data_IF_772103203809
#
_entry.id   IF_772103203809
#
_cell.length_a   1.000
_cell.length_b   1.000
_cell.length_c   1.000
_cell.angle_alpha   90.00
_cell.angle_beta   90.00
_cell.angle_gamma   90.00
#
_symmetry.space_group_name_H-M   'P 1'
#
loop_
_entity.id
_entity.type
_entity.pdbx_description
1 polymer ?
#
# COMPACT_ATOMS: atom_id res chain seq x y z
N UNK A 1 26.15 -17.59 12.06
CA UNK A 1 26.07 -16.37 11.50
C UNK A 1 25.05 -16.57 10.36
N UNK A 2 23.68 -16.02 10.48
CA UNK A 2 22.32 -16.39 10.00
C UNK A 2 22.71 -15.69 8.17
N UNK A 3 22.38 -16.96 7.88
CA UNK A 3 22.63 -16.22 5.83
C UNK A 3 21.76 -14.61 5.57
N UNK A 4 21.90 -13.97 5.51
CA UNK A 4 21.50 -12.98 4.85
C UNK A 4 20.43 -13.01 3.49
N UNK A 5 19.07 -12.72 3.63
CA UNK A 5 18.75 -13.06 2.65
C UNK A 5 18.78 -12.21 1.45
N UNK A 6 18.69 -12.98 0.12
CA UNK A 6 18.63 -11.98 -0.97
C UNK A 6 17.37 -11.09 -1.20
N UNK A 7 17.44 -10.05 -2.07
CA UNK A 7 16.93 -9.36 -2.61
C UNK A 7 15.23 -10.44 -3.17
N UNK A 8 15.48 -11.02 -3.63
CA UNK A 8 14.48 -12.05 -3.99
C UNK A 8 13.59 -12.97 -2.81
N UNK A 9 14.41 -13.48 -2.19
CA UNK A 9 13.75 -14.08 -1.12
C UNK A 9 12.74 -13.21 -0.34
N UNK A 10 13.01 -11.68 -0.30
CA UNK A 10 12.46 -10.66 0.46
C UNK A 10 11.14 -10.47 -0.51
N UNK A 11 11.60 -10.27 -1.36
CA UNK A 11 10.36 -9.47 -2.52
C UNK A 11 9.70 -9.90 -2.96
N UNK A 12 9.93 -11.64 -3.22
CA UNK A 12 8.65 -12.34 -4.01
C UNK A 12 8.05 -12.82 -2.99
N UNK A 13 7.55 -12.88 -1.44
CA UNK A 13 6.75 -12.96 -0.95
C UNK A 13 5.91 -12.05 -0.92
N UNK A 14 6.44 -10.50 -0.60
CA UNK A 14 5.74 -9.21 -0.47
C UNK A 14 5.09 -9.26 -2.00
N UNK A 15 5.63 -9.36 -3.20
CA UNK A 15 4.76 -9.33 -4.55
C UNK A 15 3.73 -10.28 -4.04
N UNK A 16 3.86 -11.50 -3.77
CA UNK A 16 2.43 -12.43 -3.76
C UNK A 16 1.34 -12.34 -2.64
N UNK A 17 1.79 -11.53 -1.41
CA UNK A 17 1.05 -11.18 -0.48
C UNK A 17 0.30 -9.87 -1.00
N UNK A 18 0.81 -8.87 -2.11
CA UNK A 18 0.10 -7.18 -1.86
C UNK A 18 -0.98 -7.72 -3.40
N UNK A 19 -0.40 -8.81 -4.25
CA UNK A 19 -0.53 -9.40 -5.24
C UNK A 19 -2.88 -10.09 -4.82
N UNK A 20 -2.10 -11.06 -3.91
CA UNK A 20 -3.48 -11.26 -3.41
C UNK A 20 -4.11 -11.06 -2.69
N UNK A 21 -3.33 -9.54 -2.03
CA UNK A 21 -4.17 -8.74 -1.69
C UNK A 21 -5.55 -7.62 -2.67
N UNK A 22 -4.77 -7.17 -3.40
CA UNK A 22 -5.59 -6.95 -4.45
C UNK A 22 -6.33 -7.82 -5.46
N UNK A 23 -6.54 -9.04 -5.10
CA UNK A 23 -7.59 -9.95 -6.23
C UNK A 23 -8.05 -10.25 -5.13
N UNK A 24 -8.20 -10.29 -3.71
CA UNK A 24 -9.24 -10.27 -2.68
C UNK A 24 -10.62 -9.59 -3.23
N UNK A 25 -9.83 -8.33 -3.09
CA UNK A 25 -10.53 -7.28 -3.54
C UNK A 25 -11.62 -7.57 -4.60
N UNK A 26 -11.32 -7.91 -5.45
CA UNK A 26 -11.69 -7.54 -6.79
C UNK A 26 -12.93 -9.05 -6.66
N UNK A 27 -12.32 -10.38 -5.83
CA UNK A 27 -13.35 -11.71 -5.62
C UNK A 27 -14.54 -11.30 -5.34
N UNK A 28 -14.09 -10.29 -3.68
CA UNK A 28 -15.18 -10.09 -2.99
C UNK A 28 -16.35 -9.58 -3.50
N UNK A 29 -16.18 -8.62 -4.48
CA UNK A 29 -16.63 -7.85 -5.12
C UNK A 29 -17.55 -8.57 -6.06
N UNK A 30 -16.95 -9.57 -7.16
CA UNK A 30 -17.39 -10.15 -8.10
C UNK A 30 -18.25 -11.36 -7.59
N UNK A 31 -17.79 -12.03 -6.30
CA UNK A 31 -19.11 -12.99 -5.57
C UNK A 31 -20.50 -11.84 -4.88
N UNK A 32 -20.06 -10.81 -4.61
CA UNK A 32 -21.41 -10.26 -4.43
C UNK A 32 -21.95 -9.80 -5.33
N UNK A 33 -21.79 -9.89 -6.52
CA UNK A 33 -22.50 -9.37 -7.39
C UNK A 33 -23.50 -10.61 -8.15
N UNK A 34 -23.05 -11.50 -7.70
CA UNK A 34 -23.52 -12.90 -8.00
C UNK A 34 -24.54 -12.94 -7.09
N UNK A 35 -24.90 -12.26 -6.07
CA UNK A 35 -26.13 -12.09 -4.79
C UNK A 35 -27.07 -11.09 -5.23
N UNK A 36 -26.43 -9.88 -5.43
CA UNK A 36 -27.09 -8.51 -6.18
C UNK A 36 -26.06 -7.40 -6.03
N UNK A 37 -26.24 -7.18 -7.63
CA UNK A 37 -25.11 -5.60 -7.91
C UNK A 37 -25.33 -4.89 -7.10
N UNK A 38 -26.48 -4.14 -5.74
CA UNK A 38 -26.56 -3.25 -5.04
C UNK A 38 -25.60 -3.62 -3.88
N UNK A 39 -25.32 -5.04 -3.63
CA UNK A 39 -24.91 -5.41 -1.92
C UNK A 39 -23.04 -5.08 -2.61
N UNK A 40 -23.18 -5.35 -3.62
CA UNK A 40 -21.48 -5.39 -4.51
C UNK A 40 -20.68 -3.53 -4.53
N UNK A 41 -21.62 -2.81 -4.87
CA UNK A 41 -21.60 -1.21 -4.60
C UNK A 41 -21.74 -1.05 -3.20
N UNK A 42 -22.33 -1.27 -2.57
CA UNK A 42 -22.65 -1.06 -1.06
C UNK A 42 -21.30 -1.46 0.09
N UNK A 43 -20.78 -2.81 -0.99
CA UNK A 43 -19.63 -3.06 -0.46
C UNK A 43 -18.05 -2.19 -0.71
N UNK A 44 -18.35 -2.08 -2.19
CA UNK A 44 -17.53 -1.21 -3.08
C UNK A 44 -17.04 -0.02 -1.89
N UNK A 45 -18.57 0.93 -1.83
CA UNK A 45 -18.19 2.48 -0.87
C UNK A 45 -18.05 2.06 0.59
N UNK A 46 -18.14 1.47 1.21
CA UNK A 46 -17.64 0.63 2.13
C UNK A 46 -16.49 0.10 2.36
N UNK A 47 -16.25 -0.50 1.36
CA UNK A 47 -14.46 -0.57 1.44
C UNK A 47 -13.48 0.83 1.09
N UNK A 48 -14.04 1.64 0.43
CA UNK A 48 -13.49 3.16 0.39
C UNK A 48 -12.86 3.83 1.48
N UNK A 49 -14.56 3.59 2.33
CA UNK A 49 -14.04 4.54 4.06
C UNK A 49 -12.86 3.59 4.39
N UNK A 50 -12.89 1.90 4.59
CA UNK A 50 -12.27 1.65 5.57
C UNK A 50 -10.47 1.22 4.73
N UNK A 51 -10.32 1.87 3.48
CA UNK A 51 -9.33 1.84 2.94
C UNK A 51 -8.75 3.33 3.07
N UNK A 52 -9.39 4.46 3.53
CA UNK A 52 -8.89 5.52 3.72
C UNK A 52 -8.41 5.50 5.31
N UNK A 53 -9.48 4.74 6.04
CA UNK A 53 -9.37 5.00 7.53
C UNK A 53 -7.61 3.79 7.82
N UNK A 54 -7.57 3.15 6.85
CA UNK A 54 -6.28 2.16 6.97
C UNK A 54 -4.83 3.10 6.85
N UNK A 55 -4.92 4.33 5.97
CA UNK A 55 -3.71 5.46 5.98
C UNK A 55 -3.49 5.59 7.52
N UNK A 56 -4.12 5.84 8.51
CA UNK A 56 -4.06 6.23 9.96
C UNK A 56 -3.26 4.82 10.16
N UNK A 57 -3.77 3.92 10.55
CA UNK A 57 -2.94 2.58 10.82
C UNK A 57 -1.39 2.69 10.01
N UNK A 58 -1.35 2.88 8.96
CA UNK A 58 0.05 3.19 8.40
C UNK A 58 0.97 4.18 8.95
N UNK A 59 0.73 5.02 9.74
CA UNK A 59 1.81 5.91 9.99
C UNK A 59 2.71 4.91 11.48
N UNK A 60 1.71 4.44 12.19
CA UNK A 60 2.44 3.86 13.24
C UNK A 60 3.34 2.75 12.55
N UNK A 61 3.08 2.04 11.49
CA UNK A 61 3.02 0.56 10.70
C UNK A 61 4.80 1.30 10.04
N UNK A 62 4.44 2.44 9.58
CA UNK A 62 5.64 2.80 8.67
C UNK A 62 6.94 3.38 9.81
N UNK A 63 6.81 3.88 10.37
CA UNK A 63 7.46 4.13 11.66
C UNK A 63 8.46 3.15 12.31
N UNK A 64 7.06 2.11 12.49
CA UNK A 64 7.42 0.57 12.96
C UNK A 64 8.90 -0.19 12.23
N UNK A 65 7.97 0.00 11.00
CA UNK A 65 8.61 -0.81 9.38
C UNK A 65 10.53 -0.16 9.89
N UNK A 66 10.51 0.83 9.88
CA UNK A 66 12.06 1.71 10.28
C UNK A 66 12.57 1.26 11.00
N UNK A 67 12.03 1.48 12.14
CA UNK A 67 12.73 1.32 13.54
C UNK A 67 13.16 -0.29 13.92
N UNK A 68 12.43 -0.98 13.92
CA UNK A 68 12.28 -2.47 14.06
C UNK A 68 13.74 -2.92 12.98
N UNK A 69 14.03 -2.59 11.88
CA UNK A 69 14.75 -3.17 10.59
C UNK A 69 16.33 -2.84 11.08
N UNK A 70 16.32 -1.49 11.54
CA UNK A 70 17.77 -0.74 12.16
C UNK A 70 18.11 -1.54 13.62
N UNK A 71 16.57 -1.65 14.44
CA UNK A 71 17.05 -2.10 15.44
C UNK A 71 17.46 -3.71 15.35
N UNK A 72 16.97 -4.30 14.75
CA UNK A 72 17.23 -5.78 13.95
C UNK A 72 18.81 -6.28 13.78
N UNK A 73 19.37 -4.79 12.50
CA UNK A 73 20.33 -4.87 12.22
C UNK A 73 21.51 -4.42 13.65
N UNK A 74 21.18 -3.46 14.32
CA UNK A 74 22.28 -3.44 15.36
C UNK A 74 21.97 -4.17 16.57
N UNK A 75 21.28 -5.67 16.39
CA UNK A 75 21.29 -6.41 17.32
C UNK A 75 20.51 -6.10 18.82
N UNK A 76 19.87 -4.98 18.72
CA UNK A 76 19.64 -4.29 20.28
C UNK A 76 18.22 -4.92 19.98
N UNK A 77 18.08 -5.93 20.95
CA UNK A 77 16.89 -6.65 21.22
C UNK A 77 16.08 -5.42 22.21
N UNK A 78 16.38 -4.93 23.27
CA UNK A 78 15.93 -3.87 23.91
C UNK A 78 15.16 -2.89 23.56
N UNK A 79 15.76 -2.45 22.23
CA UNK A 79 14.81 -0.97 21.45
C UNK A 79 13.43 -1.63 20.90
N UNK A 80 13.87 -2.98 20.16
CA UNK A 80 13.01 -4.01 19.74
C UNK A 80 11.91 -3.85 20.32
N UNK A 81 11.87 -4.96 21.47
CA UNK A 81 10.81 -5.36 22.33
C UNK A 81 10.18 -3.84 22.83
N UNK A 82 10.73 -2.68 22.85
CA UNK A 82 10.09 -1.23 23.14
C UNK A 82 9.36 -0.59 22.43
N UNK A 83 9.65 -0.92 20.32
CA UNK A 83 9.25 -0.28 19.43
C UNK A 83 7.96 -0.88 19.04
N UNK A 84 7.98 -2.76 19.39
CA UNK A 84 7.35 -3.42 18.75
C UNK A 84 6.03 -3.05 20.06
N UNK A 85 6.01 -3.02 21.29
CA UNK A 85 5.25 -2.73 22.63
C UNK A 85 4.30 -1.91 22.49
N UNK A 86 5.32 -0.79 22.06
CA UNK A 86 4.55 0.93 22.31
C UNK A 86 3.46 1.07 20.90
N UNK A 87 4.47 0.28 19.41
CA UNK A 87 3.48 0.48 18.21
C UNK A 87 2.46 -0.47 18.68
N UNK A 88 2.06 -1.60 19.07
CA UNK A 88 0.71 -2.67 19.05
C UNK A 88 -0.06 -2.14 19.62
N UNK A 89 0.38 -1.21 20.98
CA UNK A 89 -0.62 -0.65 21.79
C UNK A 89 -0.78 0.68 21.29
N UNK A 90 -0.90 1.44 20.59
CA UNK A 90 -0.87 2.34 19.83
C UNK A 90 -2.10 2.66 18.91
N UNK A 91 -1.41 1.37 17.50
CA UNK A 91 -2.29 0.86 16.79
C UNK A 91 -3.79 0.13 16.82
N UNK A 92 -3.78 -0.38 17.93
CA UNK A 92 -4.53 -1.25 19.22
C UNK A 92 -5.58 -0.15 19.71
N UNK A 93 -5.01 0.70 20.12
CA UNK A 93 -5.69 2.09 20.77
C UNK A 93 -6.49 3.57 19.27
N UNK A 94 -5.76 3.34 18.66
CA UNK A 94 -6.51 3.91 17.35
C UNK A 94 -7.31 3.39 16.40
N UNK A 95 -6.85 1.97 16.72
CA UNK A 95 -7.84 0.85 15.62
C UNK A 95 -9.08 0.69 16.63
N UNK A 96 -8.96 0.77 17.73
CA UNK A 96 -10.57 0.94 18.48
C UNK A 96 -11.15 2.10 18.69
N UNK A 97 -10.63 3.13 18.57
CA UNK A 97 -11.22 4.53 18.59
C UNK A 97 -11.94 4.30 17.06
N UNK A 98 -10.99 4.59 16.26
CA UNK A 98 -11.96 4.18 14.58
C UNK A 98 -13.25 2.94 14.91
N UNK A 99 -12.68 1.99 15.72
CA UNK A 99 -13.74 0.76 15.56
C UNK A 99 -15.02 1.56 16.09
N UNK A 100 -14.92 2.10 17.18
CA UNK A 100 -15.82 2.87 18.07
C UNK A 100 -16.96 3.69 16.76
N UNK A 101 -15.62 4.63 16.47
CA UNK A 101 -16.75 5.88 15.37
C UNK A 101 -17.08 4.75 14.65
N UNK A 102 -16.75 4.24 13.64
CA UNK A 102 -17.80 3.09 12.47
C UNK A 102 -19.34 2.92 12.90
N UNK A 103 -19.29 1.89 14.25
CA UNK A 103 -19.92 1.54 15.10
C UNK A 103 -21.36 2.55 15.03
N UNK A 104 -20.93 3.86 15.89
CA UNK A 104 -21.40 4.53 16.02
C UNK A 104 -22.08 5.54 14.95
N UNK A 105 -20.68 5.70 14.30
CA UNK A 105 -20.72 7.10 13.20
C UNK A 105 -21.18 6.69 11.41
N UNK A 106 -20.99 5.22 11.39
CA UNK A 106 -20.54 4.73 10.12
C UNK A 106 -21.53 5.44 8.94
N UNK A 107 -23.14 5.12 9.54
CA UNK A 107 -23.80 5.06 8.88
C UNK A 107 -24.21 6.90 8.51
N UNK A 108 -24.01 7.89 9.45
CA UNK A 108 -23.85 9.34 8.68
C UNK A 108 -22.32 9.55 7.84
N UNK A 109 -21.11 8.94 7.85
CA UNK A 109 -20.30 8.62 7.32
C UNK A 109 -20.90 8.60 5.53
N UNK A 110 -21.23 7.10 5.23
CA UNK A 110 -22.15 6.63 4.28
C UNK A 110 -22.77 7.94 3.83
N UNK A 111 -23.77 8.02 4.77
CA UNK A 111 -25.19 9.01 4.08
C UNK A 111 -24.17 10.40 3.48
N UNK A 112 -23.06 10.85 3.94
CA UNK A 112 -22.58 12.42 3.75
C UNK A 112 -21.55 11.83 2.36
N UNK A 113 -20.87 10.43 2.19
CA UNK A 113 -20.87 10.64 1.07
C UNK A 113 -21.69 10.16 -0.51
N UNK A 114 -22.67 10.35 -0.02
CA UNK A 114 -23.64 9.87 -1.01
C UNK A 114 -24.18 8.85 -1.62
N UNK A 115 -23.95 8.09 -0.19
CA UNK A 115 -24.68 6.40 -0.62
C UNK A 115 -26.27 6.74 -0.66
N UNK A 116 -26.94 6.05 -1.79
CA UNK A 116 -28.12 6.03 -1.59
C UNK A 116 -28.70 5.28 -0.73
N UNK A 117 -30.22 5.70 0.21
CA UNK A 117 -31.17 5.11 0.30
C UNK A 117 -31.30 3.38 -0.03
N UNK A 118 -30.76 3.03 -1.16
CA UNK A 118 -31.07 1.59 -1.73
C UNK A 118 -30.03 0.92 -0.69
N UNK A 119 -28.85 1.67 -1.26
CA UNK A 119 -27.39 0.82 -1.02
C UNK A 119 -26.85 0.96 1.16
N UNK A 120 -27.94 1.29 1.46
CA UNK A 120 -27.64 1.95 2.69
C UNK A 120 -27.77 0.78 3.89
N UNK A 121 -28.76 -0.25 3.45
CA UNK A 121 -29.34 -1.59 4.60
C UNK A 121 -28.17 -2.24 4.35
N UNK A 122 -26.99 -2.34 3.31
CA UNK A 122 -25.79 -3.10 2.86
C UNK A 122 -24.70 -2.39 3.40
N UNK A 123 -24.65 -1.60 3.33
CA UNK A 123 -23.32 -0.47 3.28
C UNK A 123 -23.70 -0.58 4.95
N UNK A 124 -24.58 -0.39 5.78
CA UNK A 124 -24.43 0.20 7.28
C UNK A 124 -24.02 -1.05 7.93
N UNK A 125 -24.37 -2.15 7.41
CA UNK A 125 -24.29 -3.56 7.50
C UNK A 125 -22.74 -3.83 7.96
N UNK A 126 -22.21 -3.72 6.43
CA UNK A 126 -20.87 -4.12 6.18
C UNK A 126 -19.88 -3.17 7.40
N UNK A 127 -19.89 -2.00 7.44
CA UNK A 127 -19.26 -1.11 7.73
C UNK A 127 -19.69 -1.09 9.44
N UNK A 128 -20.40 -1.70 9.76
CA UNK A 128 -20.82 -1.98 11.55
C UNK A 128 -19.50 -3.15 11.97
N UNK A 129 -19.99 -4.18 10.91
CA UNK A 129 -19.23 -5.73 11.34
C UNK A 129 -17.55 -5.46 11.17
N UNK A 130 -17.36 -5.37 9.56
CA UNK A 130 -16.05 -4.76 9.53
C UNK A 130 -15.17 -4.04 9.89
N UNK A 131 -15.92 -2.51 9.77
CA UNK A 131 -15.18 -0.91 10.68
C UNK A 131 -15.35 -1.52 11.68
N UNK A 132 -16.64 -2.25 12.73
CA UNK A 132 -16.18 -2.00 13.83
C UNK A 132 -15.13 -3.51 14.75
N UNK A 133 -14.49 -3.67 13.70
CA UNK A 133 -13.93 -4.73 13.62
C UNK A 133 -11.95 -4.19 12.91
N UNK A 134 -12.59 -2.96 13.36
CA UNK A 134 -10.77 -2.06 12.52
C UNK A 134 -9.67 -2.13 13.55
N UNK A 135 -9.96 -2.32 14.75
CA UNK A 135 -8.98 -2.92 15.69
C UNK A 135 -8.16 -4.29 15.46
N UNK A 136 -8.81 -4.98 14.90
CA UNK A 136 -7.80 -5.74 14.54
C UNK A 136 -6.93 -6.39 13.37
N UNK A 137 -7.61 -5.55 12.48
CA UNK A 137 -6.86 -4.97 10.94
C UNK A 137 -5.64 -3.98 12.00
N UNK A 138 -5.80 -3.14 12.31
CA UNK A 138 -4.51 -2.51 12.93
C UNK A 138 -3.35 -2.91 13.32
N UNK A 139 -3.94 -4.11 14.34
CA UNK A 139 -3.27 -5.12 15.12
C UNK A 139 -2.18 -6.30 14.10
N UNK A 140 -3.09 -6.85 13.39
CA UNK A 140 -2.80 -7.82 11.90
C UNK A 140 -1.93 -6.72 11.12
N UNK A 141 -1.58 -5.52 10.57
CA UNK A 141 -1.02 -4.86 10.44
C UNK A 141 0.78 -4.50 10.84
N UNK A 142 0.31 -4.17 12.03
CA UNK A 142 1.11 -4.39 13.14
C UNK A 142 2.85 -5.42 12.79
N UNK A 143 1.54 -6.64 13.94
CA UNK A 143 2.03 -7.51 13.77
C UNK A 143 3.27 -8.40 12.43
N UNK A 144 2.31 -8.06 11.52
CA UNK A 144 2.95 -8.49 10.28
C UNK A 144 3.93 -7.44 9.51
N UNK A 145 4.28 -5.95 9.73
CA UNK A 145 4.85 -5.43 9.35
C UNK A 145 6.09 -5.38 10.16
N UNK A 146 6.35 -6.13 12.15
CA UNK A 146 7.15 -6.45 12.67
C UNK A 146 8.01 -7.66 11.85
N UNK A 147 6.96 -8.58 11.58
CA UNK A 147 7.60 -9.76 11.42
C UNK A 147 8.36 -9.52 9.63
N UNK A 148 8.31 -8.88 9.10
CA UNK A 148 8.46 -8.50 7.92
C UNK A 148 9.85 -7.80 8.00
N UNK A 149 9.98 -6.97 9.04
CA UNK A 149 11.16 -5.92 9.42
C UNK A 149 12.54 -7.06 9.82
N UNK A 150 11.95 -8.22 10.63
CA UNK A 150 12.83 -9.04 11.07
C UNK A 150 13.31 -9.86 10.01
N UNK A 151 12.75 -9.94 8.59
CA UNK A 151 13.36 -10.24 7.70
C UNK A 151 12.45 -11.97 7.20
N UNK A 152 11.15 -11.93 7.92
CA UNK A 152 10.37 -13.09 7.57
C UNK A 152 9.01 -12.51 7.01
N UNK A 153 9.68 -12.28 5.26
CA UNK A 153 8.19 -12.07 4.78
C UNK A 153 7.54 -12.90 4.01
N UNK A 154 8.25 -14.67 4.09
CA UNK A 154 7.39 -15.80 3.43
C UNK A 154 6.65 -16.06 4.76
N UNK A 155 7.13 -15.66 5.86
CA UNK A 155 5.72 -16.12 7.12
C UNK A 155 4.73 -15.20 7.06
N UNK A 156 4.87 -14.01 6.67
CA UNK A 156 3.98 -12.82 6.38
C UNK A 156 3.34 -13.25 5.15
N UNK A 157 3.65 -13.46 4.31
CA UNK A 157 2.78 -13.85 3.18
C UNK A 157 1.78 -15.15 3.78
N UNK A 158 2.49 -16.32 3.96
CA UNK A 158 1.64 -17.30 4.31
C UNK A 158 0.79 -17.47 5.14
N UNK A 159 0.83 -16.10 6.36
CA UNK A 159 -0.35 -15.76 6.86
C UNK A 159 -1.57 -15.17 6.28
N UNK A 160 -0.65 -14.36 5.64
CA UNK A 160 -2.04 -13.47 4.79
C UNK A 160 -2.74 -14.39 3.29
N UNK A 161 -2.05 -14.96 3.37
CA UNK A 161 -2.33 -16.30 1.73
C UNK A 161 -3.50 -16.60 2.88
N UNK A 162 -3.36 -17.68 3.94
CA UNK A 162 -4.36 -18.15 4.73
C UNK A 162 -5.71 -17.22 4.99
N UNK A 163 -5.27 -15.91 5.41
CA UNK A 163 -6.17 -15.39 5.70
C UNK A 163 -7.27 -15.13 4.50
N UNK A 164 -6.72 -14.78 3.39
CA UNK A 164 -7.76 -14.88 1.78
C UNK A 164 -8.21 -15.87 2.10
N UNK A 165 -7.86 -17.09 1.58
CA UNK A 165 -8.09 -18.39 1.42
C UNK A 165 -9.59 -18.68 2.70
N UNK A 166 -9.24 -18.18 4.00
CA UNK A 166 -10.54 -18.61 4.38
C UNK A 166 -11.23 -17.45 4.12
N UNK A 167 -11.32 -16.36 4.07
CA UNK A 167 -11.77 -15.26 3.81
C UNK A 167 -12.92 -15.74 2.27
N UNK A 168 -12.30 -15.67 1.22
CA UNK A 168 -12.94 -16.44 0.18
C UNK A 168 -13.82 -17.72 0.41
N UNK A 169 -13.57 -18.73 0.86
CA UNK A 169 -14.27 -19.98 1.42
C UNK A 169 -14.98 -19.61 2.06
N UNK A 170 -15.13 -18.49 3.52
CA UNK A 170 -16.17 -18.41 4.51
C UNK A 170 -17.54 -17.35 3.09
N UNK A 171 -17.17 -16.60 2.13
CA UNK A 171 -18.02 -15.92 1.44
C UNK A 171 -18.46 -16.58 0.81
N UNK A 172 -17.68 -17.59 -0.17
CA UNK A 172 -18.50 -18.22 -0.72
C UNK A 172 -19.70 -19.65 0.09
N UNK A 173 -19.83 -19.85 1.49
CA UNK A 173 -20.81 -20.24 2.30
C UNK A 173 -21.91 -19.25 2.71
N UNK A 174 -21.15 -18.17 2.59
CA UNK A 174 -22.65 -17.40 3.13
C UNK A 174 -23.17 -16.67 2.64
N UNK A 175 -22.49 -16.48 0.71
CA UNK A 175 -23.31 -15.87 -0.25
C UNK A 175 -24.28 -17.27 -1.00
N UNK A 176 -23.50 -18.59 -1.26
CA UNK A 176 -24.61 -19.27 -2.27
C UNK A 176 -24.76 -20.51 -0.92
N UNK A 177 -25.05 -20.03 0.76
CA UNK A 177 -25.50 -21.24 1.52
C UNK A 177 -25.03 -22.62 0.76
N UNK A 178 -23.46 -22.96 0.93
CA UNK A 178 -22.79 -24.28 1.17
C UNK A 178 -22.70 -24.52 2.30
N UNK A 179 -22.81 -25.81 1.93
CA UNK A 179 -22.49 -26.76 3.25
C UNK A 179 -24.42 -26.85 4.13
N UNK A 180 -25.59 -26.15 3.77
CA UNK A 180 -26.41 -25.92 4.60
C UNK A 180 -26.24 -24.40 5.26
N UNK A 181 -25.40 -23.93 5.20
CA UNK A 181 -25.58 -22.82 5.74
C UNK A 181 -26.26 -21.44 5.16
N UNK A 182 -26.72 -20.98 6.52
CA UNK A 182 -27.64 -19.66 6.05
C UNK A 182 -26.98 -18.50 4.85
N UNK A 183 -27.98 -18.47 3.64
CA UNK A 183 -27.89 -17.11 2.58
C UNK A 183 -27.38 -15.96 3.92
N UNK A 184 -26.69 -15.37 3.93
CA UNK A 184 -26.56 -13.96 4.87
C UNK A 184 -25.86 -12.89 4.10
N UNK A 185 -25.57 -13.05 2.47
CA UNK A 185 -25.33 -12.52 1.38
C UNK A 185 -24.58 -11.46 2.04
N UNK A 186 -24.23 -9.83 2.38
CA UNK A 186 -23.16 -8.81 2.98
C UNK A 186 -22.68 -9.03 4.02
N UNK A 187 -23.60 -9.33 4.99
CA UNK A 187 -23.66 -9.84 6.28
C UNK A 187 -22.97 -10.75 6.53
N UNK A 188 -22.62 -11.80 5.59
CA UNK A 188 -21.90 -13.09 5.61
C UNK A 188 -20.53 -13.11 5.46
N UNK A 189 -20.30 -11.97 4.30
CA UNK A 189 -19.18 -11.84 3.30
C UNK A 189 -18.38 -10.64 4.53
N UNK A 190 -19.29 -10.19 5.46
CA UNK A 190 -18.51 -9.50 6.89
C UNK A 190 -18.06 -9.99 7.88
N UNK A 191 -19.02 -11.05 8.11
CA UNK A 191 -18.60 -12.07 9.23
C UNK A 191 -17.26 -12.91 8.81
N UNK A 192 -17.59 -13.33 7.34
CA UNK A 192 -15.76 -13.85 6.54
C UNK A 192 -14.92 -13.28 6.77
N UNK A 193 -15.12 -11.57 6.75
CA UNK A 193 -14.03 -10.77 6.57
C UNK A 193 -13.65 -10.70 7.93
N UNK A 194 -13.70 -10.71 8.91
CA UNK A 194 -13.66 -10.35 10.17
C UNK A 194 -13.06 -11.65 11.22
N UNK A 195 -13.77 -12.50 10.67
CA UNK A 195 -13.25 -14.11 11.33
C UNK A 195 -11.83 -14.46 10.67
N UNK A 196 -11.77 -13.69 9.39
CA UNK A 196 -10.61 -14.38 8.78
C UNK A 196 -9.06 -13.63 9.45
N UNK A 197 -9.28 -12.16 9.38
CA UNK A 197 -8.64 -11.67 9.76
C UNK A 197 -8.44 -11.54 11.50
N UNK A 198 -9.15 -12.28 12.56
CA UNK A 198 -9.23 -12.71 13.90
C UNK A 198 -8.27 -13.44 13.70
N UNK A 199 -8.18 -14.49 12.65
CA UNK A 199 -7.52 -15.75 12.95
C UNK A 199 -6.14 -15.61 12.75
N UNK A 200 -6.21 -14.81 11.33
CA UNK A 200 -4.72 -14.71 10.44
C UNK A 200 -4.21 -13.77 12.24
N UNK A 201 -4.38 -13.01 12.90
CA UNK A 201 -3.84 -11.78 13.57
C UNK A 201 -3.28 -12.74 15.12
N UNK A 202 -4.26 -14.27 15.12
CA UNK A 202 -3.93 -15.24 16.12
C UNK A 202 -2.67 -15.75 15.93
N UNK A 203 -2.65 -16.11 14.49
CA UNK A 203 -1.56 -17.04 13.93
C UNK A 203 -0.31 -15.88 14.32
N UNK A 204 -0.33 -15.11 13.35
CA UNK A 204 0.67 -13.93 13.36
C UNK A 204 1.50 -13.75 14.81
N UNK A 205 0.25 -13.62 15.76
CA UNK A 205 0.63 -13.45 17.15
C UNK A 205 1.51 -14.68 17.84
N UNK A 206 0.99 -15.70 17.34
CA UNK A 206 1.80 -16.85 17.57
C UNK A 206 3.33 -16.93 16.87
N UNK A 207 3.48 -16.48 16.25
CA UNK A 207 4.45 -16.77 15.37
C UNK A 207 5.83 -15.77 15.88
N UNK A 208 4.76 -14.50 16.10
CA UNK A 208 5.50 -13.03 16.58
C UNK A 208 6.64 -13.52 18.49
N UNK A 209 5.70 -14.09 19.08
CA UNK A 209 5.58 -14.27 20.54
C UNK A 209 6.83 -15.94 20.43
N UNK A 210 6.48 -16.52 19.57
CA UNK A 210 7.50 -17.64 19.82
C UNK A 210 8.85 -17.82 19.17
N UNK A 211 9.14 -16.82 18.49
CA UNK A 211 10.21 -17.06 17.76
C UNK A 211 11.07 -15.75 17.66
N UNK A 212 10.26 -14.41 17.81
CA UNK A 212 10.78 -13.02 17.42
C UNK A 212 10.82 -11.98 18.39
N UNK A 213 9.74 -11.83 19.26
CA UNK A 213 9.31 -11.05 20.63
C UNK A 213 8.86 -11.58 22.03
N UNK A 214 9.37 -11.73 22.84
CA UNK A 214 8.81 -12.57 24.45
C UNK A 214 7.70 -11.71 24.48
N UNK A 215 6.70 -11.83 25.33
CA UNK A 215 5.36 -11.67 26.19
C UNK A 215 5.95 -10.46 26.98
N UNK A 216 7.55 -10.50 27.34
CA UNK A 216 7.24 -9.43 28.66
C UNK A 216 7.79 -8.51 27.91
N UNK A 217 8.02 -8.07 26.80
CA UNK A 217 8.53 -6.77 26.00
C UNK A 217 7.06 -5.79 26.54
N UNK A 218 5.99 -6.20 27.06
CA UNK A 218 4.51 -5.30 27.45
C UNK A 218 5.44 -4.30 28.65
N UNK A 219 6.22 -5.08 29.40
CA UNK A 219 6.90 -4.13 30.57
C UNK A 219 7.69 -2.69 30.21
N UNK A 220 8.32 -3.06 28.67
CA UNK A 220 8.68 -1.61 28.57
C UNK A 220 7.28 -0.22 27.85
N UNK A 221 6.42 -0.47 27.92
CA UNK A 221 5.01 0.76 27.99
C UNK A 221 5.42 1.76 29.21
N UNK A 222 6.20 1.06 30.22
CA UNK A 222 6.58 1.98 31.69
C UNK A 222 7.72 2.56 30.88
N UNK A 223 8.55 2.22 30.43
CA UNK A 223 9.75 2.43 30.21
C UNK A 223 10.10 3.65 28.88
N UNK A 224 9.98 4.86 29.10
CA UNK A 224 10.14 6.02 27.97
C UNK A 224 9.01 6.02 27.11
N UNK A 225 7.89 5.65 27.09
CA UNK A 225 7.04 5.42 25.96
C UNK A 225 7.08 6.46 24.78
N UNK A 226 6.98 8.02 25.72
CA UNK A 226 6.95 9.04 24.87
C UNK A 226 7.72 9.47 23.94
N UNK A 227 9.21 8.65 24.30
CA UNK A 227 10.20 9.02 23.53
C UNK A 227 10.45 8.01 22.33
N UNK A 228 10.08 6.86 22.18
CA UNK A 228 9.77 5.82 21.19
C UNK A 228 8.37 6.54 20.27
N UNK A 229 7.23 6.83 20.91
CA UNK A 229 6.00 7.65 20.24
C UNK A 229 6.76 8.49 19.73
N UNK A 230 7.43 9.47 19.97
CA UNK A 230 7.79 10.65 19.13
C UNK A 230 8.17 9.97 17.46
N UNK A 231 9.82 9.31 18.35
CA UNK A 231 10.37 8.48 16.99
C UNK A 231 9.46 7.79 16.16
N UNK A 232 8.74 6.92 16.37
CA UNK A 232 7.44 6.43 15.64
C UNK A 232 6.61 7.17 14.73
N UNK A 233 5.91 9.20 15.06
CA UNK A 233 5.22 9.66 14.74
C UNK A 233 6.35 10.50 13.68
N UNK A 234 7.24 10.75 14.08
CA UNK A 234 8.52 11.55 13.42
C UNK A 234 8.59 10.91 11.62
N UNK A 235 8.46 9.66 12.11
CA UNK A 235 8.96 9.01 10.82
C UNK A 235 7.78 8.65 9.94
N UNK A 236 6.20 8.00 10.59
CA UNK A 236 4.96 7.68 9.77
C UNK A 236 4.33 8.66 9.38
N UNK A 237 4.28 10.03 10.31
CA UNK A 237 3.37 10.99 10.01
C UNK A 237 3.71 11.80 8.42
N UNK A 238 4.92 12.00 8.30
CA UNK A 238 5.71 12.40 7.05
C UNK A 238 4.81 11.55 6.01
N UNK A 239 5.25 10.27 6.10
CA UNK A 239 4.78 9.12 5.22
C UNK A 239 3.23 8.86 4.64
N UNK A 240 2.51 9.11 6.10
CA UNK A 240 1.07 9.40 5.58
C UNK A 240 0.55 10.40 5.15
N UNK A 241 0.91 11.67 5.11
CA UNK A 241 1.18 12.72 4.22
C UNK A 241 1.30 12.88 2.95
N UNK A 242 2.51 11.97 2.91
CA UNK A 242 2.83 11.91 1.34
C UNK A 242 1.62 11.25 0.49
N UNK A 243 0.87 10.09 1.25
CA UNK A 243 0.52 9.30 0.77
C UNK A 243 -0.90 9.77 0.55
N UNK A 244 -1.20 10.87 1.11
CA UNK A 244 -2.31 11.39 0.95
C UNK A 244 -2.43 12.61 0.26
N UNK A 245 -1.67 13.35 0.55
CA UNK A 245 -0.86 14.58 -0.72
C UNK A 245 -1.18 13.51 -2.13
N UNK A 246 -0.46 12.40 -2.61
CA UNK A 246 -0.45 11.53 -3.77
C UNK A 246 -1.77 11.35 -4.13
N UNK A 247 -2.82 10.37 -3.63
CA UNK A 247 -4.32 10.55 -3.44
C UNK A 247 -4.74 11.75 -4.06
N UNK A 248 -4.53 13.21 -3.31
CA UNK A 248 -5.54 13.96 -3.64
C UNK A 248 -5.07 14.94 -5.02
N UNK A 249 -3.88 14.72 -5.35
CA UNK A 249 -3.41 15.01 -6.64
C UNK A 249 -3.58 14.17 -7.47
N UNK A 250 -4.18 12.73 -7.32
CA UNK A 250 -4.70 11.90 -8.27
C UNK A 250 -6.18 12.20 -8.69
N UNK A 251 -6.97 12.63 -7.70
CA UNK A 251 -8.09 12.81 -7.54
C UNK A 251 -8.23 14.40 -8.43
N UNK A 252 -7.49 15.70 -8.20
CA UNK A 252 -7.28 16.58 -8.89
C UNK A 252 -6.89 16.34 -10.46
N UNK A 253 -6.46 15.82 -11.00
CA UNK A 253 -6.12 14.79 -12.80
C UNK A 253 -7.01 14.26 -12.89
N UNK A 254 -7.57 13.54 -11.74
CA UNK A 254 -9.15 12.59 -12.24
C UNK A 254 -9.99 13.91 -12.80
N UNK A 255 -10.01 14.39 -11.98
CA UNK A 255 -10.69 15.93 -12.46
C UNK A 255 -10.63 16.74 -13.57
N UNK A 256 -9.34 17.04 -13.93
CA UNK A 256 -8.73 17.91 -15.01
C UNK A 256 -9.48 16.61 -16.51
N UNK A 257 -9.01 15.60 -16.17
CA UNK A 257 -9.45 14.77 -17.52
C UNK A 257 -10.72 14.58 -17.49
N UNK A 258 -12.01 14.26 -16.68
CA UNK A 258 -12.98 14.09 -17.03
C UNK A 258 -13.66 15.18 -17.62
N UNK A 259 -13.34 16.86 -16.92
CA UNK A 259 -13.94 18.11 -17.51
C UNK A 259 -13.44 18.62 -18.29
N UNK A 260 -12.29 18.23 -18.97
CA UNK A 260 -11.36 18.74 -20.35
C UNK A 260 -11.34 18.14 -20.83
N UNK A 261 -11.17 16.35 -21.31
CA UNK A 261 -11.19 15.83 -21.88
C UNK A 261 -12.33 14.44 -21.97
N UNK A 262 -12.92 14.57 -21.48
CA UNK A 262 -14.53 13.88 -21.58
C UNK A 262 -14.38 12.43 -21.17
N UNK A 263 -15.15 11.78 -21.04
CA UNK A 263 -15.64 10.51 -20.48
C UNK A 263 -14.45 9.37 -21.37
N UNK A 264 -14.61 9.34 -22.32
CA UNK A 264 -13.70 8.54 -23.00
C UNK A 264 -12.43 8.20 -22.80
N UNK A 265 -11.42 9.52 -22.32
CA UNK A 265 -10.17 9.70 -21.70
C UNK A 265 -10.44 9.61 -20.40
N UNK A 266 -11.33 9.22 -19.34
CA UNK A 266 -11.16 9.02 -18.25
C UNK A 266 -11.91 7.39 -18.13
N UNK A 267 -12.58 6.76 -19.13
CA UNK A 267 -12.45 5.46 -18.86
C UNK A 267 -11.09 4.99 -19.69
N UNK A 268 -10.27 5.07 -20.60
CA UNK A 268 -9.14 4.68 -21.26
C UNK A 268 -7.90 5.21 -19.80
N UNK A 269 -7.95 5.92 -19.30
CA UNK A 269 -6.94 6.23 -18.24
C UNK A 269 -7.53 5.01 -16.63
N UNK A 270 -8.52 4.60 -16.80
CA UNK A 270 -9.06 4.05 -15.68
C UNK A 270 -8.50 2.71 -16.16
N UNK A 271 -8.59 2.21 -17.21
CA UNK A 271 -8.18 0.95 -17.83
C UNK A 271 -6.38 0.58 -17.79
N UNK A 272 -5.46 1.80 -18.36
CA UNK A 272 -4.50 2.13 -18.29
C UNK A 272 -3.65 2.02 -16.68
N UNK A 273 -4.67 2.67 -15.75
CA UNK A 273 -4.06 2.48 -14.44
C UNK A 273 -4.19 1.24 -13.84
N UNK A 274 -5.63 0.24 -14.05
CA UNK A 274 -4.92 -1.30 -13.71
C UNK A 274 -4.04 -2.19 -14.53
N UNK A 275 -4.05 -1.89 -15.78
CA UNK A 275 -2.92 -2.26 -16.47
C UNK A 275 -1.22 -2.20 -15.97
N UNK A 276 -1.17 -0.88 -15.69
CA UNK A 276 0.08 -0.37 -14.88
C UNK A 276 0.33 -0.72 -13.62
N UNK A 277 -0.88 -0.69 -12.44
CA UNK A 277 -0.69 -1.44 -11.62
C UNK A 277 0.22 -3.29 -11.38
N UNK A 278 0.33 -3.73 -12.49
CA UNK A 278 0.77 -5.14 -12.36
C UNK A 278 2.58 -4.95 -12.37
N UNK A 279 3.18 -3.81 -13.11
CA UNK A 279 4.00 -2.98 -13.17
C UNK A 279 4.78 -2.80 -11.91
N UNK A 280 4.17 -1.77 -11.44
CA UNK A 280 3.85 -1.41 -10.20
C UNK A 280 4.43 -2.00 -8.85
N UNK A 281 3.45 -3.35 -8.98
CA UNK A 281 3.79 -3.79 -7.98
C UNK A 281 4.76 -4.79 -7.58
N UNK A 282 5.84 -4.64 -8.84
CA UNK A 282 7.12 -5.08 -8.96
C UNK A 282 7.82 -4.29 -7.88
N UNK A 283 7.82 -3.21 -8.53
CA UNK A 283 8.77 -2.08 -8.16
C UNK A 283 8.34 -1.78 -6.68
N UNK A 284 7.04 -1.99 -6.24
CA UNK A 284 6.35 -1.94 -4.57
C UNK A 284 7.39 -3.16 -3.85
N UNK A 285 7.17 -4.10 -4.28
CA UNK A 285 7.48 -5.32 -3.66
C UNK A 285 9.42 -5.12 -3.61
N UNK A 286 10.03 -4.62 -4.55
CA UNK A 286 11.44 -4.30 -4.32
C UNK A 286 11.88 -3.44 -3.47
N UNK A 287 10.76 -2.41 -3.41
CA UNK A 287 10.88 -1.12 -2.89
C UNK A 287 10.85 -1.28 -1.28
N UNK A 288 9.95 -2.32 -1.03
CA UNK A 288 10.15 -2.53 0.75
C UNK A 288 11.03 -3.69 1.04
N UNK A 289 11.36 -4.78 0.16
CA UNK A 289 12.31 -5.60 0.25
C UNK A 289 14.06 -4.54 0.78
N UNK A 290 14.18 -3.82 -0.26
CA UNK A 290 15.23 -2.60 -0.25
C UNK A 290 14.76 -2.09 0.70
N UNK A 291 13.65 -1.42 2.02
CA UNK A 291 13.71 -0.81 2.61
C UNK A 291 14.01 -1.77 4.13
N UNK A 292 13.87 -2.87 4.17
CA UNK A 292 14.13 -4.05 4.93
C UNK A 292 15.77 -4.31 4.96
N UNK A 293 16.25 -4.38 3.64
CA UNK A 293 17.87 -4.75 3.53
C UNK A 293 18.35 -3.58 4.28
N UNK A 294 18.20 -2.17 3.58
CA UNK A 294 18.92 -0.74 3.94
C UNK A 294 18.96 -0.58 5.39
N UNK A 295 17.53 -0.84 6.26
CA UNK A 295 17.44 -0.77 7.42
C UNK A 295 18.14 -1.83 8.37
N UNK A 296 18.19 -3.00 7.76
CA UNK A 296 19.26 -3.44 8.74
C UNK A 296 20.62 -3.34 8.62
N UNK A 297 20.76 -3.00 7.16
CA UNK A 297 22.25 -2.70 7.04
C UNK A 297 22.83 -1.47 7.92
N UNK A 298 22.39 -0.38 7.90
CA UNK A 298 22.13 0.97 9.03
C UNK A 298 22.18 0.71 9.88
N UNK A 299 21.58 -0.04 10.68
CA UNK A 299 21.42 -0.42 11.95
C UNK A 299 22.58 -0.72 12.35
N UNK A 300 23.29 -2.24 11.37
CA UNK A 300 24.67 -2.79 11.63
C UNK A 300 25.83 -2.36 11.59
N UNK A 301 25.89 -0.74 11.52
CA UNK A 301 26.98 0.72 10.70
C UNK A 301 27.92 -0.32 9.57
N UNK A 302 26.73 -0.50 8.83
CA UNK A 302 27.57 -1.30 7.35
C UNK A 302 27.13 -0.15 6.37
N UNK A 303 27.49 0.79 6.31
CA UNK A 303 27.02 2.14 5.27
C UNK A 303 27.32 1.54 4.03
N UNK A 304 28.58 1.33 3.85
CA UNK A 304 28.77 0.94 1.99
C UNK A 304 28.16 -0.46 1.81
N UNK A 305 28.06 -1.00 2.24
CA UNK A 305 27.10 -2.56 2.04
C UNK A 305 25.65 -1.90 1.76
N UNK A 306 25.15 -0.88 2.80
CA UNK A 306 23.94 -0.53 2.24
C UNK A 306 24.03 0.54 1.03
N UNK A 307 24.84 1.18 1.06
CA UNK A 307 24.97 1.78 -0.24
C UNK A 307 24.90 1.16 -1.85
N UNK A 308 25.72 0.44 -1.49
CA UNK A 308 25.65 -0.54 -2.92
C UNK A 308 24.59 -1.26 -3.26
N UNK A 309 23.86 -2.01 -1.71
CA UNK A 309 22.86 -3.09 -2.25
C UNK A 309 21.38 -2.62 -2.20
N UNK A 310 21.34 -0.76 -2.06
CA UNK A 310 20.36 -0.08 -2.41
C UNK A 310 20.41 0.79 -4.02
N UNK A 311 21.77 0.81 -4.73
CA UNK A 311 22.14 0.74 -6.26
C UNK A 311 22.16 -0.45 -6.75
N UNK A 312 22.08 -1.66 -6.63
CA UNK A 312 21.94 -2.74 -7.19
C UNK A 312 20.37 -3.15 -7.04
N UNK A 313 19.81 -2.99 -6.00
CA UNK A 313 18.66 -3.50 -5.82
C UNK A 313 17.51 -2.71 -6.94
N UNK A 314 18.14 -0.95 -6.91
CA UNK A 314 17.90 -0.15 -7.70
C UNK A 314 17.32 -0.36 -9.29
N UNK A 315 18.90 -1.15 -9.73
CA UNK A 315 19.10 -1.31 -11.11
C UNK A 315 18.36 -2.82 -11.11
N UNK A 316 17.93 -3.43 -10.69
CA UNK A 316 17.37 -4.77 -10.73
C UNK A 316 15.86 -4.64 -10.73
N UNK A 317 15.00 -3.53 -10.10
CA UNK A 317 13.54 -2.96 -10.13
C UNK A 317 13.39 -2.26 -11.14
N UNK A 318 14.58 -1.39 -11.97
CA UNK A 318 14.54 -0.65 -13.03
C UNK A 318 14.33 -1.73 -14.28
N UNK A 319 15.31 -2.76 -14.42
CA UNK A 319 15.51 -3.96 -15.49
C UNK A 319 13.59 -4.52 -15.35
N UNK A 320 12.87 -4.76 -14.63
CA UNK A 320 11.97 -5.58 -14.38
C UNK A 320 10.38 -4.71 -14.77
N UNK A 321 10.85 -3.36 -14.51
CA UNK A 321 9.98 -1.73 -14.99
C UNK A 321 10.17 -1.67 -15.90
N UNK A 322 11.29 -1.79 -16.76
CA UNK A 322 11.76 -1.52 -18.14
C UNK A 322 11.24 -2.94 -19.19
N UNK A 323 11.14 -4.12 -18.53
CA UNK A 323 10.63 -5.06 -19.48
C UNK A 323 9.14 -4.97 -19.19
N UNK A 324 8.10 -4.48 -18.47
CA UNK A 324 7.07 -4.83 -18.05
C UNK A 324 6.72 -3.98 -19.13
N UNK A 325 7.09 -2.62 -19.24
CA UNK A 325 6.97 -1.49 -20.44
C UNK A 325 6.97 -1.51 -21.49
N UNK A 326 8.15 -2.48 -21.78
CA UNK A 326 8.31 -3.33 -23.36
C UNK A 326 7.19 -3.85 -23.29
N UNK A 327 6.18 -5.23 -22.67
CA UNK A 327 5.31 -5.63 -22.54
C UNK A 327 4.09 -4.89 -23.06
N UNK A 328 3.55 -3.84 -21.85
CA UNK A 328 2.80 -2.70 -22.12
C UNK A 328 2.67 -2.61 -23.65
N UNK A 329 4.23 -2.01 -24.47
CA UNK A 329 3.77 -1.59 -25.90
C UNK A 329 3.70 -2.58 -26.40
N UNK A 330 4.12 -3.68 -26.34
CA UNK A 330 3.99 -4.83 -27.46
C UNK A 330 2.46 -5.45 -27.62
N UNK A 331 1.92 -5.36 -26.39
CA UNK A 331 0.58 -5.84 -26.19
C UNK A 331 -0.70 -4.75 -26.09
N UNK A 332 -0.46 -3.33 -25.96
CA UNK A 332 -1.23 -1.97 -25.73
C UNK A 332 -2.75 -2.31 -26.16
N UNK A 333 -2.80 -2.89 -27.34
CA UNK A 333 -4.14 -3.04 -27.81
C UNK A 333 -4.81 -4.14 -27.49
N UNK A 334 -4.18 -5.17 -27.12
CA UNK A 334 -4.52 -6.51 -26.80
C UNK A 334 -5.31 -6.16 -25.40
N UNK A 335 -4.30 -5.66 -24.58
CA UNK A 335 -4.78 -5.43 -22.90
C UNK A 335 -5.92 -4.26 -22.79
N UNK A 336 -6.22 -3.26 -23.58
CA UNK A 336 -7.30 -2.67 -23.56
C UNK A 336 -8.29 -3.30 -24.63
N UNK A 337 -8.27 -3.91 -25.10
CA UNK A 337 -9.35 -4.26 -26.22
C UNK A 337 -9.88 -5.57 -25.08
N UNK A 338 -9.41 -6.17 -24.02
CA UNK A 338 -10.10 -7.06 -23.06
C UNK A 338 -11.21 -6.07 -22.03
N UNK A 339 -11.25 -5.36 -22.13
CA UNK A 339 -11.91 -4.37 -21.37
C UNK A 339 -13.03 -3.67 -22.37
N UNK A 340 -12.71 -3.19 -23.72
CA UNK A 340 -13.87 -2.68 -24.55
C UNK A 340 -13.84 -3.07 -25.79
N UNK A 341 -14.59 -2.96 -26.67
CA UNK A 341 -14.63 -2.88 -28.39
C UNK A 341 -14.34 -1.98 -28.55
N UNK A 342 -14.95 -0.45 -28.04
CA UNK A 342 -14.81 0.91 -28.42
C UNK A 342 -13.45 1.36 -29.13
N UNK A 343 -13.28 1.21 -30.33
CA UNK A 343 -12.52 1.68 -30.95
C UNK A 343 -11.70 3.01 -30.41
N UNK A 344 -12.40 4.49 -30.54
CA UNK A 344 -11.53 5.50 -29.83
C UNK A 344 -10.92 5.07 -28.65
N UNK A 345 -11.93 4.62 -27.52
CA UNK A 345 -11.07 4.43 -26.08
C UNK A 345 -9.57 3.38 -26.53
N UNK A 346 -9.41 2.24 -27.37
CA UNK A 346 -8.66 1.62 -27.39
C UNK A 346 -7.26 2.16 -28.21
N UNK A 347 -7.88 2.99 -29.36
CA UNK A 347 -6.62 4.19 -29.77
C UNK A 347 -5.95 4.93 -28.92
N UNK A 348 -7.48 5.73 -27.39
CA UNK A 348 -6.56 6.69 -26.90
C UNK A 348 -5.52 5.89 -25.65
N UNK A 349 -6.50 4.86 -25.56
CA UNK A 349 -5.97 4.03 -24.53
C UNK A 349 -4.19 3.52 -24.51
N UNK A 350 -4.49 2.92 -26.11
CA UNK A 350 -2.74 2.31 -26.67
C UNK A 350 -2.17 3.29 -26.73
N UNK A 351 -2.20 4.71 -27.16
CA UNK A 351 -1.53 5.67 -27.84
C UNK A 351 -0.66 6.05 -25.89
N UNK A 352 -1.82 6.06 -25.07
CA UNK A 352 -1.32 6.38 -23.80
C UNK A 352 -0.59 5.35 -23.22
N UNK A 353 -0.41 3.93 -23.54
CA UNK A 353 0.10 2.94 -22.77
C UNK A 353 1.81 3.10 -23.20
N UNK A 354 2.31 3.90 -24.80
CA UNK A 354 3.23 3.86 -25.05
C UNK A 354 3.81 5.11 -24.39
N UNK A 355 3.39 5.73 -23.61
CA UNK A 355 4.23 6.65 -23.38
C UNK A 355 4.18 6.62 -21.49
N UNK A 356 2.61 5.70 -20.97
CA UNK A 356 2.89 4.98 -19.57
C UNK A 356 4.69 4.32 -19.50
N UNK A 357 4.84 3.49 -21.01
CA UNK A 357 5.91 2.78 -20.22
C UNK A 357 6.87 3.61 -20.46
N UNK A 358 7.12 4.26 -20.23
CA UNK A 358 8.19 5.64 -20.16
C UNK A 358 7.83 6.43 -18.39
N UNK A 359 6.94 6.22 -17.72
CA UNK A 359 6.24 6.52 -16.31
C UNK A 359 6.98 5.59 -15.49
N UNK A 360 6.46 4.00 -16.08
CA UNK A 360 7.07 3.37 -15.33
C UNK A 360 8.53 3.26 -14.88
N UNK A 361 9.68 2.76 -15.42
CA UNK A 361 10.99 3.18 -14.82
C UNK A 361 10.72 4.41 -14.02
N UNK A 362 10.65 5.62 -14.29
CA UNK A 362 10.59 6.80 -13.32
C UNK A 362 9.91 6.94 -12.35
N UNK A 363 8.69 5.69 -11.63
CA UNK A 363 7.97 5.28 -11.26
C UNK A 363 8.80 4.53 -10.40
N UNK A 364 9.04 3.66 -10.43
CA UNK A 364 10.47 2.38 -10.04
C UNK A 364 11.37 3.57 -9.62
N UNK A 365 12.13 3.95 -10.39
CA UNK A 365 13.63 4.79 -9.74
C UNK A 365 12.73 5.36 -8.34
N UNK A 366 11.65 6.39 -8.27
CA UNK A 366 11.44 7.46 -7.26
C UNK A 366 10.93 5.80 -6.26
N UNK A 367 10.00 4.82 -6.14
CA UNK A 367 9.46 4.18 -5.19
C UNK A 367 10.77 3.06 -4.91
N UNK A 368 11.92 2.90 -5.54
CA UNK A 368 12.96 1.64 -4.41
C UNK A 368 13.98 2.87 -3.79
N UNK A 369 14.08 3.99 -4.14
CA UNK A 369 15.25 4.95 -3.59
C UNK A 369 14.50 6.19 -2.57
N UNK A 370 13.41 6.33 -2.92
CA UNK A 370 12.65 6.44 -1.46
C UNK A 370 12.76 5.54 -0.15
N UNK A 371 11.81 4.37 -0.41
CA UNK A 371 12.13 3.18 0.54
C UNK A 371 13.34 2.82 0.80
N UNK A 372 14.67 2.81 -0.22
CA UNK A 372 15.91 3.19 1.20
C UNK A 372 16.10 4.20 1.50
N UNK A 373 16.06 4.99 1.62
CA UNK A 373 16.05 6.73 2.04
C UNK A 373 15.42 6.34 3.79
N UNK A 374 13.94 5.90 3.17
CA UNK A 374 13.18 5.43 4.52
C UNK A 374 13.62 4.52 5.51
N UNK A 375 14.43 3.11 4.59
CA UNK A 375 14.98 2.39 5.86
C UNK A 375 16.40 3.08 6.46
N UNK A 376 16.54 3.78 5.63
CA UNK A 376 18.24 4.94 6.04
C UNK A 376 17.33 5.41 7.39
N UNK A 377 16.03 5.80 7.23
CA UNK A 377 15.97 6.56 8.15
C UNK A 377 15.79 8.55 7.89
N UNK A 378 15.86 8.35 6.79
CA UNK A 378 16.17 10.14 5.91
C UNK A 378 14.56 10.08 5.39
N UNK A 379 13.76 10.44 6.21
CA UNK A 379 12.10 10.23 5.60
C UNK A 379 11.51 11.60 5.41
N UNK A 380 12.30 12.66 5.82
CA UNK A 380 11.36 13.84 5.48
C UNK A 380 12.09 14.73 4.00
N UNK A 381 12.94 14.09 3.82
CA UNK A 381 13.68 14.98 2.65
C UNK A 381 12.74 14.02 1.13
N UNK A 382 12.62 12.69 1.41
CA UNK A 382 11.63 12.43 0.15
C UNK A 382 10.33 12.52 -0.16
N UNK A 383 9.79 13.30 1.21
CA UNK A 383 8.41 13.11 1.61
C UNK A 383 8.22 15.29 1.14
N UNK A 384 8.97 15.77 1.39
CA UNK A 384 9.41 17.70 0.93
C UNK A 384 9.13 17.29 -0.47
N UNK A 385 10.14 16.60 -1.23
CA UNK A 385 10.58 16.43 -2.41
C UNK A 385 9.06 16.20 -3.25
N UNK A 386 8.67 15.19 -2.67
CA UNK A 386 7.38 14.58 -3.16
C UNK A 386 6.10 15.28 -3.73
N UNK A 387 5.76 15.67 -2.31
CA UNK A 387 4.55 17.01 -2.43
C UNK A 387 5.14 18.39 -3.14
N UNK A 388 6.44 18.86 -3.18
CA UNK A 388 6.36 19.97 -4.29
C UNK A 388 6.35 19.42 -5.41
N UNK A 389 7.40 18.38 -5.78
CA UNK A 389 6.89 17.83 -7.76
C UNK A 389 5.65 17.70 -7.95
N UNK A 390 4.80 16.87 -6.95
CA UNK A 390 3.86 16.22 -7.66
C UNK A 390 2.53 17.40 -8.00
N UNK A 391 2.89 19.01 -6.92
CA UNK A 391 1.84 19.91 -7.29
C UNK A 391 2.44 20.64 -8.43
N UNK A 392 3.87 20.84 -7.85
CA UNK A 392 4.41 22.07 -8.87
C UNK A 392 5.12 21.46 -10.20
N UNK A 393 5.20 20.08 -10.28
CA UNK A 393 5.80 19.96 -11.30
C UNK A 393 4.45 19.00 -12.07
N UNK A 394 3.82 17.84 -11.00
CA UNK A 394 2.74 16.62 -11.60
C UNK A 394 1.69 17.40 -12.47
N UNK A 395 0.91 18.09 -11.40
CA UNK A 395 -0.02 18.67 -11.33
C UNK A 395 -0.40 19.61 -12.79
N UNK A 396 0.34 20.35 -12.22
CA UNK A 396 0.32 21.75 -13.35
C UNK A 396 1.21 21.45 -14.97
N UNK A 397 2.16 20.41 -14.58
CA UNK A 397 2.37 19.84 -16.15
C UNK A 397 1.10 19.03 -17.16
N UNK A 398 0.96 17.98 -15.92
CA UNK A 398 0.01 17.60 -16.83
C UNK A 398 -1.40 18.22 -17.17
N UNK A 399 -1.75 19.22 -16.81
CA UNK A 399 -2.55 20.36 -17.30
C UNK A 399 -2.34 20.96 -18.89
N UNK A 400 -1.08 21.26 -18.08
CA UNK A 400 -0.46 22.04 -19.63
C UNK A 400 -0.06 20.97 -20.40
N UNK A 401 0.24 20.25 -20.94
CA UNK A 401 0.39 18.89 -22.08
C UNK A 401 -0.64 18.76 -22.22
N UNK A 402 -1.91 18.34 -21.34
CA UNK A 402 -3.01 17.70 -21.42
C UNK A 402 -4.05 18.26 -21.62
N UNK A 403 -4.08 19.53 -21.92
CA UNK A 403 -5.49 20.36 -21.84
C UNK A 403 -4.87 21.91 -22.59
N UNK A 404 -3.49 22.49 -22.30
CA UNK A 404 -3.71 24.03 -22.98
C UNK A 404 -3.10 23.88 -24.63
N UNK A 405 -1.73 22.64 -24.22
CA UNK A 405 -1.55 21.84 -25.21
C UNK A 405 -2.51 20.90 -26.67
N UNK A 406 -3.35 20.73 -25.96
CA UNK A 406 -4.23 19.99 -26.68
C UNK A 406 -4.21 18.52 -26.65
N UNK A 407 -2.86 17.26 -25.86
CA UNK A 407 -2.18 16.51 -26.45
C UNK A 407 -3.32 15.43 -25.77
N UNK A 408 -4.14 15.76 -24.84
CA UNK A 408 -5.05 14.92 -24.40
C UNK A 408 -4.49 14.35 -23.45
N UNK A 409 -5.07 12.63 -23.49
CA UNK A 409 -4.52 11.99 -22.20
C UNK A 409 -3.17 11.59 -22.41
N UNK A 410 -2.47 11.05 -23.33
CA UNK A 410 -0.89 10.97 -23.29
C UNK A 410 -0.20 11.97 -22.65
N UNK A 411 -0.75 13.73 -23.21
CA UNK A 411 -0.28 14.48 -22.81
C UNK A 411 -0.26 14.80 -20.96
N UNK A 412 -1.16 14.70 -20.28
CA UNK A 412 -1.48 14.51 -19.18
C UNK A 412 -0.53 13.39 -18.30
N UNK A 413 0.31 11.95 -19.21
CA UNK A 413 1.07 11.34 -18.40
C UNK A 413 2.44 11.63 -19.26
N UNK A 414 2.52 12.44 -19.82
CA UNK A 414 3.88 13.45 -19.89
C UNK A 414 4.28 14.35 -18.79
N UNK A 415 3.02 14.82 -18.03
CA UNK A 415 3.41 15.87 -16.72
C UNK A 415 3.69 14.63 -16.03
N UNK A 416 2.75 13.34 -15.37
CA UNK A 416 3.33 12.54 -14.85
C UNK A 416 4.59 11.92 -15.15
N UNK A 417 5.27 11.77 -15.88
CA UNK A 417 6.75 11.47 -16.04
C UNK A 417 7.85 12.12 -16.18
N UNK A 418 7.54 13.46 -16.05
CA UNK A 418 8.30 14.66 -15.46
C UNK A 418 8.18 14.53 -14.13
N UNK A 419 7.10 14.70 -13.33
CA UNK A 419 7.22 14.47 -12.10
C UNK A 419 8.07 13.34 -11.13
N UNK A 420 7.96 12.25 -12.01
CA UNK A 420 8.33 10.80 -11.22
C UNK A 420 9.86 10.54 -11.49
N UNK A 421 10.55 11.12 -12.89
CA UNK A 421 11.89 10.99 -12.65
C UNK A 421 12.56 12.32 -12.26
N UNK A 422 11.74 13.55 -12.21
CA UNK A 422 12.31 14.91 -11.12
C UNK A 422 12.80 14.35 -10.04
N UNK A 423 11.49 13.41 -9.30
CA UNK A 423 11.65 12.87 -7.54
C UNK A 423 12.77 12.08 -7.76
N UNK A 424 12.77 10.82 -8.44
CA UNK A 424 13.87 9.78 -9.06
C UNK A 424 15.22 10.72 -8.93
N UNK A 425 15.66 11.47 -9.55
CA UNK A 425 16.90 11.96 -10.10
C UNK A 425 17.08 12.30 -8.88
N UNK A 426 16.08 13.18 -7.84
CA UNK A 426 16.58 13.90 -6.83
C UNK A 426 17.03 13.27 -5.39
N UNK A 427 15.90 11.90 -5.71
CA UNK A 427 16.63 10.79 -4.37
C UNK A 427 17.76 10.04 -5.14
N UNK A 428 18.33 10.08 -6.29
CA UNK A 428 19.52 9.50 -6.59
C UNK A 428 20.23 10.42 -5.96
N UNK A 429 20.40 11.54 -6.45
CA UNK A 429 21.78 12.70 -5.60
C UNK A 429 21.62 12.54 -4.60
N UNK A 430 20.42 12.36 -3.74
CA UNK A 430 20.73 12.12 -2.27
C UNK A 430 20.89 10.83 -1.26
N UNK A 431 20.93 9.92 -2.56
CA UNK A 431 21.44 8.54 -2.03
C UNK A 431 23.23 8.79 -1.91
N UNK A 432 23.32 9.03 -3.58
CA UNK A 432 24.58 9.32 -3.97
C UNK A 432 25.30 10.52 -2.84
N UNK A 433 25.14 11.00 -2.67
CA UNK A 433 25.83 12.09 -1.60
C UNK A 433 25.87 11.74 -0.27
N UNK A 434 25.11 10.26 0.33
CA UNK A 434 25.33 9.79 1.51
C UNK A 434 24.58 10.54 2.47
N UNK A 435 24.19 11.83 2.26
CA UNK A 435 23.55 12.53 3.39
C UNK A 435 22.16 11.71 4.38
N UNK A 436 22.12 10.60 4.29
CA UNK A 436 21.02 9.59 4.92
C UNK A 436 21.84 8.97 6.09
N UNK A 437 23.38 8.89 6.11
CA UNK A 437 23.68 8.15 6.87
C UNK A 437 23.91 9.07 8.25
N UNK A 438 23.54 10.29 8.52
CA UNK A 438 23.24 11.23 9.99
C UNK A 438 21.89 11.27 9.89
N UNK A 439 21.15 10.13 9.39
CA UNK A 439 19.91 10.09 9.74
C UNK A 439 19.52 8.67 10.40
N UNK A 440 20.14 7.80 10.39
CA UNK A 440 20.19 6.68 10.89
C UNK A 440 19.79 6.71 12.59
N UNK A 441 18.96 6.12 13.05
CA UNK A 441 17.95 5.83 14.57
C UNK A 441 18.71 5.49 15.48
N UNK A 442 19.62 4.62 15.09
CA UNK A 442 19.83 3.66 16.44
C UNK A 442 21.28 3.86 16.63
#
# INVERSE_FOLDING_TARGET
MEKRKSLFQLAVPIFIETLLFMLLGIADIFMLSQFDDRAAGAVGASNQVIGNLNLIFAIISAGTAVLVAQNVGAKNKREIERVCSISLVMNFVIGLLVSITMIFFGDVILTKMGVTRSLMGYASNYIKIVGGALFVQSILNTVTVIIRSHGYTRESMLITVGMNILNIFGDAVFIFGLFGAPVLGVKGVAIATTVSRILATIIAFIFLFKGLVPVSMFKYLYDKPVGTFKKLIKIGFPSAMENMSYSLAQTVIMSIILLNLGEQAYIARTYIWTLSWFVVLFSISIGQANQIMIGQLTGAGKVEEAYHTGLNNFKTAMLFSVLGGIALIIFRRKLIGIYTDNQDIILIGSITLIVDAFLEPGRTFNIVLINGLRGAGDVIFPVVMAIISMWGLGVTTAYYFGVVLGLGLPGIWMGLILDEWFRGVCMLFRWRGKKWVRKVMV
#
